data_IF_633884966835
#
_entry.id   IF_633884966835
#
_cell.length_a   1.000
_cell.length_b   1.000
_cell.length_c   1.000
_cell.angle_alpha   90.00
_cell.angle_beta   90.00
_cell.angle_gamma   90.00
#
_symmetry.space_group_name_H-M   'P 1'
#
loop_
_entity.id
_entity.type
_entity.pdbx_description
1 polymer ?
#
# COMPACT_ATOMS: atom_id res chain seq x y z
N UNK A 1 -10.15 11.32 27.01
CA UNK A 1 -10.36 11.73 25.94
C UNK A 1 -11.71 11.71 25.46
N UNK A 2 -11.91 12.42 24.61
CA UNK A 2 -13.34 12.75 23.92
C UNK A 2 -13.68 11.28 22.97
N UNK A 3 -14.46 10.54 24.02
CA UNK A 3 -14.66 9.14 23.60
C UNK A 3 -16.37 8.89 22.76
N UNK A 4 -16.89 10.07 22.72
CA UNK A 4 -18.22 10.44 21.97
C UNK A 4 -17.42 10.34 20.41
N UNK A 5 -16.42 10.75 20.05
CA UNK A 5 -16.00 11.03 18.57
C UNK A 5 -16.35 9.38 17.97
N UNK A 6 -15.74 8.81 18.37
CA UNK A 6 -16.05 7.39 18.04
C UNK A 6 -17.78 6.70 17.27
N UNK A 7 -18.56 7.52 17.68
CA UNK A 7 -19.93 7.46 17.11
C UNK A 7 -20.09 8.14 15.93
N UNK A 8 -19.09 9.02 15.44
CA UNK A 8 -19.00 9.31 13.82
C UNK A 8 -18.20 8.37 13.24
N UNK A 9 -18.88 7.91 12.24
CA UNK A 9 -18.43 6.92 10.86
C UNK A 9 -17.27 7.07 10.74
N UNK A 10 -17.13 8.24 10.44
CA UNK A 10 -15.55 8.90 9.75
C UNK A 10 -14.29 7.95 10.58
N UNK A 11 -14.84 8.44 12.11
CA UNK A 11 -13.79 8.06 13.46
C UNK A 11 -13.49 6.77 13.56
N UNK A 12 -14.76 5.79 13.54
CA UNK A 12 -14.92 4.84 13.89
C UNK A 12 -13.83 3.94 12.13
N UNK A 13 -14.53 4.28 11.13
CA UNK A 13 -13.75 3.86 10.01
C UNK A 13 -12.03 3.87 10.40
N UNK A 14 -11.48 5.07 10.81
CA UNK A 14 -10.20 5.77 11.20
C UNK A 14 -9.16 5.03 12.38
N UNK A 15 -10.07 4.40 13.01
CA UNK A 15 -10.01 3.78 14.41
C UNK A 15 -9.71 1.73 13.63
N UNK A 16 -10.89 1.55 12.62
CA UNK A 16 -11.21 0.02 12.69
C UNK A 16 -9.36 -0.04 11.52
N UNK A 17 -9.22 1.33 10.91
CA UNK A 17 -8.34 1.09 10.20
C UNK A 17 -6.48 0.51 10.70
N UNK A 18 -6.35 1.81 11.75
CA UNK A 18 -5.58 2.07 12.44
C UNK A 18 -5.45 0.53 13.38
N UNK A 19 -6.47 -0.20 13.88
CA UNK A 19 -6.28 -1.58 14.75
C UNK A 19 -5.73 -2.06 13.61
N UNK A 20 -6.08 -2.43 12.35
CA UNK A 20 -5.87 -3.39 11.30
C UNK A 20 -4.93 -3.02 10.92
N UNK A 21 -3.93 -2.04 10.34
CA UNK A 21 -2.37 -1.69 10.33
C UNK A 21 -1.76 -2.21 11.58
N UNK A 22 -1.97 -2.24 12.69
CA UNK A 22 -1.55 -2.77 14.12
C UNK A 22 -1.10 -4.08 14.07
N UNK A 23 -2.61 -4.32 13.63
CA UNK A 23 -2.23 -6.15 13.89
C UNK A 23 -1.62 -6.38 12.73
N UNK A 24 -1.74 -5.69 11.51
CA UNK A 24 -0.37 -6.03 9.63
C UNK A 24 0.84 -6.04 10.24
N UNK A 25 1.30 -5.10 11.31
CA UNK A 25 2.47 -4.77 11.68
C UNK A 25 3.23 -5.74 12.31
N UNK A 26 2.18 -6.20 13.31
CA UNK A 26 2.52 -7.12 14.46
C UNK A 26 2.48 -8.14 14.33
N UNK A 27 2.08 -8.63 12.72
CA UNK A 27 1.90 -10.47 12.20
C UNK A 27 2.73 -10.92 11.35
N UNK A 28 3.94 -9.60 11.06
CA UNK A 28 4.45 -9.59 9.58
C UNK A 28 5.87 -9.11 9.98
N UNK A 29 6.77 -9.97 9.84
CA UNK A 29 8.29 -10.11 10.17
C UNK A 29 8.90 -8.85 9.33
N UNK A 30 8.37 -9.30 8.20
CA UNK A 30 8.80 -8.08 6.84
C UNK A 30 8.70 -6.49 7.23
N UNK A 31 7.70 -6.41 8.03
CA UNK A 31 7.25 -4.92 8.52
C UNK A 31 7.88 -4.15 9.76
N UNK A 32 8.35 -5.32 10.63
CA UNK A 32 9.37 -5.21 11.80
C UNK A 32 10.23 -4.91 11.35
N UNK A 33 10.69 -5.56 10.73
CA UNK A 33 12.55 -6.00 10.59
C UNK A 33 12.66 -5.99 9.06
N UNK A 34 12.38 -6.33 8.00
CA UNK A 34 12.53 -6.59 7.16
C UNK A 34 13.25 -5.13 6.31
N UNK A 35 14.14 -5.60 5.28
CA UNK A 35 15.32 -4.25 4.93
C UNK A 35 13.90 -3.05 4.20
N UNK A 36 14.52 -2.10 4.15
CA UNK A 36 13.29 -1.12 2.95
C UNK A 36 14.14 -0.65 1.81
N UNK A 37 13.46 -0.73 0.55
CA UNK A 37 14.37 -0.38 -0.49
C UNK A 37 13.17 0.42 -1.12
N UNK A 38 13.76 1.78 -1.67
CA UNK A 38 12.90 2.56 -2.37
C UNK A 38 13.18 2.13 -3.74
N UNK A 39 12.32 1.56 -4.60
CA UNK A 39 12.08 1.25 -5.96
C UNK A 39 11.76 2.22 -7.34
N UNK A 40 10.91 2.98 -7.02
CA UNK A 40 10.22 3.98 -7.76
C UNK A 40 9.81 4.99 -6.60
N UNK A 41 10.28 6.27 -7.47
CA UNK A 41 9.48 7.80 -7.30
C UNK A 41 9.43 8.68 -8.34
N UNK A 42 8.08 9.21 -8.28
CA UNK A 42 8.10 10.26 -9.31
C UNK A 42 7.70 11.66 -8.45
N UNK A 43 8.24 12.25 -8.28
CA UNK A 43 8.49 13.78 -7.62
C UNK A 43 7.17 14.41 -8.38
N UNK A 44 7.25 14.57 -9.57
CA UNK A 44 6.26 15.26 -10.40
C UNK A 44 4.96 15.15 -9.73
N UNK A 45 4.58 13.80 -9.96
CA UNK A 45 3.44 13.06 -9.68
C UNK A 45 3.07 12.85 -8.43
N UNK A 46 3.76 12.98 -7.44
CA UNK A 46 3.99 13.01 -5.73
C UNK A 46 3.51 11.71 -5.30
N UNK A 47 4.13 10.76 -6.34
CA UNK A 47 3.89 9.26 -5.58
C UNK A 47 5.70 8.74 -5.41
N UNK A 48 5.25 7.45 -4.45
CA UNK A 48 6.59 6.92 -3.48
C UNK A 48 6.19 5.27 -3.87
N UNK A 49 7.01 4.46 -4.09
CA UNK A 49 6.98 3.48 -3.91
C UNK A 49 7.92 2.33 -3.13
N UNK A 50 7.78 1.77 -2.00
CA UNK A 50 9.10 0.84 -1.82
C UNK A 50 8.35 -0.31 -0.97
N UNK A 51 9.71 -1.16 -1.08
CA UNK A 51 9.12 -2.54 -0.79
C UNK A 51 9.82 -3.00 1.45
N UNK A 52 9.41 -3.67 1.75
CA UNK A 52 9.92 -3.84 2.89
C UNK A 52 10.15 -5.45 2.98
N UNK A 53 11.65 -6.06 2.35
CA UNK A 53 11.94 -7.31 2.03
C UNK A 53 11.19 -7.41 0.58
N UNK A 54 11.26 -8.91 0.34
CA UNK A 54 10.69 -9.18 -1.24
C UNK A 54 8.94 -9.31 -0.95
N UNK A 55 8.36 -9.48 -0.05
CA UNK A 55 7.07 -9.99 -0.14
C UNK A 55 5.90 -8.68 0.07
N UNK A 56 6.44 -7.34 0.50
CA UNK A 56 5.35 -6.63 0.88
C UNK A 56 5.78 -5.20 -0.52
N UNK A 57 5.16 -4.53 -0.72
CA UNK A 57 5.33 -3.38 -1.51
C UNK A 57 4.01 -2.45 -1.06
N UNK A 58 4.51 -1.08 -0.79
CA UNK A 58 3.62 -0.09 -0.37
C UNK A 58 3.78 0.87 -1.37
N UNK A 59 2.90 1.49 -2.11
CA UNK A 59 2.60 2.85 -2.99
C UNK A 59 1.93 3.55 -2.46
N UNK A 60 2.02 4.76 -2.45
CA UNK A 60 1.35 5.88 -1.89
C UNK A 60 1.54 7.59 -3.07
N UNK A 61 0.24 7.49 -2.99
CA UNK A 61 -0.26 8.76 -3.61
C UNK A 61 -0.16 10.33 -2.67
N UNK A 62 0.65 11.21 -3.08
CA UNK A 62 0.88 12.02 -1.92
C UNK A 62 0.60 13.43 -2.65
N UNK A 63 -0.70 13.29 -3.76
CA UNK A 63 -1.06 14.28 -4.37
C UNK A 63 -2.63 14.53 -4.33
N UNK A 64 -3.70 15.49 -4.52
CA UNK A 64 -4.78 15.85 -4.51
C UNK A 64 -5.40 15.07 -5.62
N UNK A 65 -4.66 15.20 -6.47
CA UNK A 65 -4.68 14.71 -8.23
C UNK A 65 -5.28 12.69 -7.95
N UNK A 66 -5.98 12.05 -8.53
CA UNK A 66 -6.31 10.70 -8.74
C UNK A 66 -5.10 10.36 -10.07
N UNK A 67 -4.19 9.39 -9.83
CA UNK A 67 -3.83 8.65 -10.83
C UNK A 67 -4.15 7.35 -11.48
N UNK A 68 -5.03 7.32 -12.57
CA UNK A 68 -5.67 6.44 -13.45
C UNK A 68 -4.95 5.76 -14.25
N UNK A 69 -4.84 4.05 -14.15
CA UNK A 69 -4.35 3.18 -14.91
C UNK A 69 -2.45 3.51 -15.35
N UNK A 70 -2.17 4.07 -13.99
CA UNK A 70 -0.74 4.66 -13.63
C UNK A 70 0.19 2.93 -13.62
N UNK A 71 1.54 3.01 -13.55
CA UNK A 71 2.24 2.17 -14.18
C UNK A 71 3.90 2.44 -12.99
N UNK A 72 3.69 1.54 -12.08
CA UNK A 72 4.50 1.60 -11.07
C UNK A 72 5.38 0.71 -11.99
N UNK A 73 7.04 0.79 -12.10
CA UNK A 73 7.89 -0.12 -12.21
C UNK A 73 8.91 -0.79 -11.59
N UNK A 74 9.75 -1.85 -11.81
CA UNK A 74 10.66 -2.36 -10.75
C UNK A 74 10.52 -3.22 -9.50
N UNK A 75 8.84 -3.80 -9.69
CA UNK A 75 8.27 -3.86 -8.27
C UNK A 75 9.29 -5.08 -8.03
N UNK A 76 9.48 -5.51 -7.05
CA UNK A 76 10.54 -7.02 -6.27
C UNK A 76 10.27 -8.23 -7.01
N UNK A 77 9.12 -8.33 -7.59
CA UNK A 77 8.48 -9.75 -8.63
C UNK A 77 7.67 -9.66 -9.08
N UNK A 78 7.32 -10.67 -9.99
CA UNK A 78 6.68 -10.88 -10.84
C UNK A 78 5.31 -11.55 -10.66
N UNK A 79 4.17 -11.94 -10.76
CA UNK A 79 3.36 -12.61 -10.58
C UNK A 79 2.04 -11.67 -10.11
N UNK A 80 0.72 -12.50 -9.02
CA UNK A 80 -0.30 -12.17 -8.35
C UNK A 80 0.10 -11.73 -6.75
N UNK A 81 -0.14 -10.49 -6.43
CA UNK A 81 -0.68 -9.54 -5.60
C UNK A 81 -1.71 -9.16 -4.95
N UNK A 82 -2.04 -9.02 -3.65
CA UNK A 82 -2.88 -9.22 -2.95
C UNK A 82 -3.14 -7.78 -2.08
N UNK A 83 -3.88 -6.96 -2.36
CA UNK A 83 -3.66 -5.68 -1.77
C UNK A 83 -4.37 -5.93 -0.32
N UNK A 84 -3.98 -5.57 0.34
CA UNK A 84 -4.39 -6.36 2.22
C UNK A 84 -5.89 -5.30 2.53
N UNK A 85 -5.51 -4.24 2.24
CA UNK A 85 -6.85 -3.23 2.87
C UNK A 85 -8.03 -3.79 1.71
N UNK A 86 -8.13 -4.11 1.15
CA UNK A 86 -9.20 -3.98 -0.23
C UNK A 86 -9.38 -5.51 -0.61
N UNK A 87 -8.63 -6.62 -0.32
CA UNK A 87 -8.28 -7.84 -1.02
C UNK A 87 -8.20 -7.88 -2.49
N UNK A 88 -8.13 -6.70 -3.15
CA UNK A 88 -7.92 -6.72 -4.73
C UNK A 88 -7.23 -7.56 -4.98
N UNK A 89 -7.04 -8.26 -5.73
CA UNK A 89 -6.03 -9.11 -6.41
C UNK A 89 -5.47 -8.43 -7.69
N UNK A 90 -4.07 -8.22 -7.68
CA UNK A 90 -3.51 -7.29 -9.07
C UNK A 90 -2.03 -8.35 -10.11
N UNK A 91 -1.97 -8.07 -11.05
CA UNK A 91 -1.13 -8.65 -11.69
C UNK A 91 0.04 -8.11 -12.02
N UNK A 92 1.51 -8.21 -11.44
CA UNK A 92 2.23 -7.87 -11.85
C UNK A 92 3.31 -8.63 -13.13
N UNK A 93 3.64 -7.59 -13.93
CA UNK A 93 4.06 -8.04 -15.08
C UNK A 93 5.20 -8.53 -15.28
N UNK A 94 5.83 -9.60 -16.96
CA UNK A 94 6.74 -9.84 -17.02
C UNK A 94 8.19 -9.09 -16.78
N UNK A 95 7.59 -7.97 -17.27
CA UNK A 95 9.21 -6.91 -16.99
C UNK A 95 8.67 -5.94 -14.95
N UNK A 96 8.28 -6.38 -14.20
CA UNK A 96 7.92 -6.13 -12.77
C UNK A 96 7.43 -4.84 -13.16
N UNK A 97 6.64 -4.65 -13.87
CA UNK A 97 4.90 -3.50 -13.93
C UNK A 97 3.97 -3.81 -12.96
N UNK A 98 3.55 -2.90 -12.31
CA UNK A 98 2.20 -3.09 -12.01
C UNK A 98 1.67 -1.86 -12.44
N UNK A 99 0.06 -2.21 -13.05
CA UNK A 99 -0.98 -0.76 -13.73
C UNK A 99 -1.86 -1.03 -12.66
N UNK A 100 -2.15 0.70 -11.94
CA UNK A 100 -3.04 0.42 -10.99
C UNK A 100 -3.67 1.81 -10.97
N UNK A 101 -5.07 2.20 -9.94
CA UNK A 101 -5.99 3.02 -9.78
C UNK A 101 -5.21 3.46 -8.29
N UNK A 102 -4.81 4.90 -8.47
CA UNK A 102 -4.54 5.52 -7.01
C UNK A 102 -5.49 6.80 -6.77
N UNK A 103 -6.02 6.81 -5.50
CA UNK A 103 -7.10 8.10 -5.21
C UNK A 103 -6.24 9.04 -4.62
N UNK A 104 -6.80 10.36 -4.42
CA UNK A 104 -6.12 11.55 -3.66
C UNK A 104 -5.41 10.53 -2.39
N UNK A 105 -4.52 10.80 -1.92
CA UNK A 105 -3.81 10.85 -0.59
C UNK A 105 -4.11 9.23 -0.33
N UNK A 106 -4.08 8.42 -0.82
CA UNK A 106 -4.10 6.73 -0.90
C UNK A 106 -2.69 6.40 -0.73
N UNK A 107 -2.79 5.14 0.35
CA UNK A 107 -1.88 4.07 0.30
C UNK A 107 -2.32 2.99 0.28
N UNK A 108 -1.38 2.34 -1.35
CA UNK A 108 -1.99 0.78 -1.53
C UNK A 108 -0.78 -0.40 -0.30
N UNK A 109 -1.63 -1.12 -0.07
CA UNK A 109 -0.11 -1.98 0.50
C UNK A 109 -0.37 -3.64 -0.04
N UNK A 110 0.90 -4.22 -0.57
CA UNK A 110 0.18 -5.07 -1.28
C UNK A 110 0.93 -6.24 -0.51
N UNK A 111 0.78 -7.41 -0.53
CA UNK A 111 1.18 -8.72 0.18
C UNK A 111 1.14 -9.37 -1.01
N UNK A 112 2.57 -10.30 -1.74
CA UNK A 112 2.92 -11.28 -2.07
C UNK A 112 2.59 -12.67 -1.41
N UNK A 113 1.34 -13.65 -1.80
CA UNK A 113 1.21 -14.78 -1.11
C UNK A 113 2.18 -15.62 -2.14
N UNK A 114 2.88 -16.51 -1.33
CA UNK A 114 3.87 -17.78 -1.66
C UNK A 114 3.04 -18.86 -2.22
#
# INVERSE_FOLDING_TARGET
MPWNYLQKDFNLRLFNLFQNLIKLRRSNKDLQEGPINFFFEDENNRILAYSRGLNLVIITNFDQKPKLKYIISNLPQQGKWIDYLTNEQVDVDQVNNLTLTLLPFQSRLFIKHI
#
